data_IF_593518285623
#
_entry.id   IF_593518285623
#
_cell.length_a   1.000
_cell.length_b   1.000
_cell.length_c   1.000
_cell.angle_alpha   90.00
_cell.angle_beta   90.00
_cell.angle_gamma   90.00
#
_symmetry.space_group_name_H-M   'P 1'
#
loop_
_entity.id
_entity.type
_entity.pdbx_description
1 polymer ?
#
# COMPACT_ATOMS: atom_id res chain seq x y z
N UNK A 1 -6.56 9.76 11.50
CA UNK A 1 -5.53 9.28 10.10
C UNK A 1 -3.92 9.43 10.97
N UNK A 2 -3.31 10.24 11.99
CA UNK A 2 -2.06 10.25 12.48
C UNK A 2 -1.84 8.72 12.95
N UNK A 3 -2.48 8.07 13.78
CA UNK A 3 -2.11 6.54 14.18
C UNK A 3 -2.19 6.01 12.87
N UNK A 4 -2.69 6.15 11.46
CA UNK A 4 -2.18 4.98 10.19
C UNK A 4 -1.04 5.33 9.56
N UNK A 5 -0.56 6.92 9.77
CA UNK A 5 1.08 7.48 8.63
C UNK A 5 1.93 6.60 9.89
N UNK A 6 1.81 7.01 11.56
CA UNK A 6 2.71 6.30 12.31
C UNK A 6 2.53 4.81 12.34
N UNK A 7 1.76 3.92 12.08
CA UNK A 7 1.68 2.51 12.01
C UNK A 7 2.53 2.11 10.59
N UNK A 8 2.76 3.10 9.55
CA UNK A 8 3.33 3.19 8.59
C UNK A 8 4.37 3.12 8.58
N UNK A 9 5.16 4.08 9.11
CA UNK A 9 5.99 4.23 9.55
C UNK A 9 7.16 3.61 10.46
N UNK A 10 5.99 3.17 11.27
CA UNK A 10 6.74 1.46 12.02
C UNK A 10 6.92 0.67 11.03
N UNK A 11 6.20 0.34 9.99
CA UNK A 11 6.84 -0.64 9.12
C UNK A 11 7.93 -0.38 8.51
N UNK A 12 8.16 0.87 7.94
CA UNK A 12 8.88 1.03 7.63
C UNK A 12 10.28 0.65 8.18
N UNK A 13 10.52 1.02 9.38
CA UNK A 13 11.67 1.21 10.40
C UNK A 13 11.24 -0.57 10.27
N UNK A 14 11.05 -1.16 10.60
CA UNK A 14 11.14 -2.73 10.69
C UNK A 14 12.00 -3.41 9.21
N UNK A 15 11.54 -2.77 7.82
CA UNK A 15 12.24 -2.87 6.60
C UNK A 15 13.48 -2.41 6.71
N UNK A 16 13.63 -1.53 7.10
CA UNK A 16 15.15 -1.11 7.44
C UNK A 16 16.19 -1.76 8.06
N UNK A 17 15.17 -1.87 9.47
CA UNK A 17 15.59 -2.78 10.34
C UNK A 17 16.86 -4.09 9.74
N UNK A 18 15.38 -5.09 8.89
CA UNK A 18 16.26 -6.33 7.70
C UNK A 18 16.95 -5.78 7.18
N UNK A 19 16.78 -5.13 6.47
CA UNK A 19 18.22 -4.09 5.59
C UNK A 19 19.69 -3.98 6.10
N UNK A 20 19.20 -3.36 7.69
CA UNK A 20 20.44 -3.18 8.32
C UNK A 20 21.30 -4.65 8.63
N UNK A 21 20.33 -5.79 8.71
CA UNK A 21 20.71 -7.14 9.22
C UNK A 21 21.24 -7.64 7.96
N UNK A 22 20.87 -7.36 6.60
CA UNK A 22 21.28 -8.00 5.10
C UNK A 22 23.07 -7.81 5.28
N UNK A 23 22.92 -6.17 5.12
CA UNK A 23 24.07 -5.37 5.08
C UNK A 23 25.39 -6.06 6.10
N UNK A 24 25.09 -6.02 7.03
CA UNK A 24 26.31 -6.79 8.25
C UNK A 24 26.38 -8.70 7.86
N UNK A 25 25.23 -9.29 7.64
CA UNK A 25 25.29 -10.45 7.26
C UNK A 25 26.34 -10.82 6.08
N UNK A 26 26.21 -9.83 5.07
CA UNK A 26 27.00 -9.64 3.35
C UNK A 26 28.20 -9.35 3.79
N UNK A 27 28.53 -8.53 5.08
CA UNK A 27 29.79 -8.30 5.37
C UNK A 27 31.05 -9.34 5.70
N UNK A 28 29.93 -10.11 6.86
CA UNK A 28 30.66 -11.22 7.64
C UNK A 28 30.64 -12.50 7.22
N UNK A 29 29.88 -12.67 5.93
CA UNK A 29 29.59 -14.16 5.34
C UNK A 29 30.69 -14.10 4.21
N UNK A 30 30.35 -15.43 3.50
CA UNK A 30 31.19 -15.77 2.08
C UNK A 30 29.89 -15.82 1.07
N UNK A 31 29.71 -15.96 -0.39
CA UNK A 31 29.17 -16.22 -1.29
C UNK A 31 28.46 -17.60 -1.27
N UNK A 32 28.58 -18.47 -0.53
CA UNK A 32 28.24 -19.75 -0.36
C UNK A 32 26.82 -19.69 0.74
N UNK A 33 26.68 -18.42 1.16
CA UNK A 33 25.12 -18.12 2.01
C UNK A 33 24.05 -17.29 1.38
N UNK A 34 23.03 -17.82 0.59
CA UNK A 34 22.26 -16.85 -0.41
C UNK A 34 21.44 -15.82 0.47
N UNK A 35 21.97 -14.74 0.34
CA UNK A 35 21.40 -13.54 1.47
C UNK A 35 20.19 -13.00 0.53
N UNK A 36 20.06 -13.22 -0.99
CA UNK A 36 18.56 -12.40 -1.19
C UNK A 36 17.18 -13.10 -1.03
N UNK A 37 17.41 -13.66 -0.42
CA UNK A 37 15.73 -13.81 0.01
C UNK A 37 15.44 -12.93 1.30
N UNK A 38 16.37 -12.12 1.87
CA UNK A 38 16.14 -11.11 2.86
C UNK A 38 15.95 -10.12 2.07
N UNK A 39 16.28 -9.78 0.96
CA UNK A 39 15.97 -8.83 -0.02
C UNK A 39 14.82 -8.77 -0.18
N UNK A 40 14.39 -9.95 -1.15
CA UNK A 40 12.88 -10.30 -1.40
C UNK A 40 12.28 -10.33 -0.40
N UNK A 41 12.04 -10.42 1.03
CA UNK A 41 11.66 -10.63 1.94
C UNK A 41 10.97 -8.76 2.54
N UNK A 42 12.24 -7.96 2.47
CA UNK A 42 11.72 -6.55 2.04
C UNK A 42 11.20 -5.88 1.32
N UNK A 43 11.28 -6.40 0.10
CA UNK A 43 10.30 -5.62 -0.68
C UNK A 43 8.70 -6.08 -0.35
N UNK A 44 8.61 -7.66 0.09
CA UNK A 44 7.01 -7.76 0.69
C UNK A 44 6.94 -7.29 1.24
N UNK A 45 7.38 -6.84 2.50
CA UNK A 45 6.77 -6.39 3.90
C UNK A 45 6.85 -4.68 3.33
N UNK A 46 7.62 -3.99 2.55
CA UNK A 46 7.58 -2.40 2.16
C UNK A 46 6.04 -2.35 1.47
N UNK A 47 6.04 -3.11 0.46
CA UNK A 47 4.61 -3.37 -0.41
C UNK A 47 3.50 -3.54 0.40
N UNK A 48 3.57 -4.60 1.23
CA UNK A 48 2.56 -4.68 2.10
C UNK A 48 2.55 -3.64 2.99
N UNK A 49 2.88 -3.10 3.25
CA UNK A 49 2.92 -1.98 4.36
C UNK A 49 2.13 -0.86 3.87
N UNK A 50 2.17 0.12 2.19
CA UNK A 50 1.48 0.39 1.83
C UNK A 50 0.06 -0.16 1.22
N UNK A 51 -0.17 -1.44 0.89
CA UNK A 51 -1.42 -2.17 0.85
C UNK A 51 -1.97 -1.55 1.82
N UNK A 52 -1.63 -2.17 3.04
CA UNK A 52 -2.14 -1.81 4.60
C UNK A 52 -2.56 -0.64 5.09
N UNK A 53 -1.63 0.15 4.86
CA UNK A 53 -2.02 1.73 4.51
C UNK A 53 -3.10 2.74 3.95
N UNK A 54 -3.18 1.96 2.59
CA UNK A 54 -4.27 2.07 2.01
C UNK A 54 -5.75 2.19 2.25
N UNK A 55 -5.88 0.50 2.78
CA UNK A 55 -7.13 0.05 3.30
C UNK A 55 -7.21 0.92 4.59
N UNK A 56 -6.73 1.18 5.33
CA UNK A 56 -6.82 1.62 7.07
C UNK A 56 -7.13 3.45 6.64
N UNK A 57 -6.60 4.26 6.05
CA UNK A 57 -6.50 5.37 5.37
C UNK A 57 -7.96 5.44 4.84
N UNK A 58 -8.29 5.05 3.92
CA UNK A 58 -9.57 4.58 2.92
C UNK A 58 -10.72 4.49 4.35
N UNK A 59 -10.68 3.71 5.20
CA UNK A 59 -11.96 2.78 5.80
C UNK A 59 -12.07 4.23 6.47
N UNK A 60 -11.21 4.85 7.46
CA UNK A 60 -11.44 5.71 8.15
C UNK A 60 -12.05 6.77 7.88
N UNK A 61 -11.52 7.31 6.38
CA UNK A 61 -11.65 8.73 5.68
C UNK A 61 -13.12 8.27 5.20
N UNK A 62 -13.91 7.28 5.11
CA UNK A 62 -15.46 6.92 4.57
C UNK A 62 -16.47 6.94 5.75
N UNK A 63 -15.70 6.22 6.95
CA UNK A 63 -16.37 6.50 8.49
C UNK A 63 -16.47 8.17 8.53
N UNK A 64 -15.08 8.59 8.15
CA UNK A 64 -15.26 10.25 8.84
C UNK A 64 -16.29 10.53 7.74
N UNK A 65 -16.84 10.33 6.80
CA UNK A 65 -17.56 11.14 5.42
C UNK A 65 -18.62 10.35 6.10
N UNK A 66 -19.26 8.86 6.19
CA UNK A 66 -20.53 8.70 6.98
C UNK A 66 -21.06 9.76 7.98
N UNK A 67 -19.78 9.91 9.33
CA UNK A 67 -20.22 10.63 10.15
C UNK A 67 -20.10 12.49 9.63
N UNK A 68 -20.08 12.94 8.87
CA UNK A 68 -20.18 14.42 8.32
C UNK A 68 -19.05 15.19 8.73
N UNK A 69 -17.57 14.06 9.55
CA UNK A 69 -16.70 14.62 9.86
C UNK A 69 -15.47 14.98 8.59
N UNK A 70 -15.95 14.67 7.82
CA UNK A 70 -15.24 14.86 6.02
C UNK A 70 -16.45 14.85 5.01
N UNK A 71 -15.91 15.98 4.07
CA UNK A 71 -17.04 15.67 2.95
C UNK A 71 -17.33 14.46 2.11
N UNK A 72 -18.50 14.22 1.98
CA UNK A 72 -18.74 13.38 0.77
C UNK A 72 -18.29 13.35 -0.56
N UNK A 73 -17.78 12.34 -1.17
CA UNK A 73 -17.36 12.54 -2.27
C UNK A 73 -18.17 11.47 -3.71
N UNK A 74 -18.55 11.99 -4.67
CA UNK A 74 -19.21 11.29 -5.30
C UNK A 74 -18.52 10.06 -6.14
N UNK A 75 -17.68 8.95 -4.96
CA UNK A 75 -17.79 7.79 -5.81
C UNK A 75 -17.74 7.53 -4.55
N UNK A 76 -18.01 7.98 -2.91
CA UNK A 76 -18.71 7.04 -1.98
C UNK A 76 -19.53 7.14 -1.42
N UNK A 77 -20.49 8.06 -2.20
CA UNK A 77 -22.22 8.17 -2.54
C UNK A 77 -22.57 6.99 -3.54
N UNK A 78 -21.53 6.39 -4.41
CA UNK A 78 -21.87 5.36 -5.56
C UNK A 78 -20.79 3.82 -4.71
N UNK A 79 -20.59 4.09 -3.13
CA UNK A 79 -20.34 2.69 -2.96
C UNK A 79 -21.39 2.02 -2.80
N UNK A 80 -21.52 0.95 -3.37
CA UNK A 80 -22.54 -0.65 -3.32
C UNK A 80 -22.33 -1.37 -1.91
N UNK A 81 -23.67 -1.00 -1.50
CA UNK A 81 -24.22 -1.86 -0.26
C UNK A 81 -25.21 -3.00 -0.38
N UNK A 82 -25.21 -3.66 0.53
CA UNK A 82 -26.90 -4.62 0.36
C UNK A 82 -27.56 -4.03 0.90
N UNK A 83 -29.00 -4.47 0.81
CA UNK A 83 -30.04 -4.11 1.54
C UNK A 83 -30.15 -4.28 3.34
N UNK A 84 -29.15 -5.63 3.49
CA UNK A 84 -29.62 -6.10 5.05
C UNK A 84 -27.92 -4.85 5.70
N UNK A 85 -27.27 -3.95 5.05
CA UNK A 85 -26.31 -3.41 5.52
C UNK A 85 -27.37 -2.39 5.39
N UNK A 86 -28.01 -1.40 4.57
CA UNK A 86 -28.95 -0.81 4.71
C UNK A 86 -30.02 -0.68 6.69
N UNK A 87 -30.66 -2.04 6.36
CA UNK A 87 -31.27 -2.27 7.85
C UNK A 87 -30.81 -2.39 8.88
N UNK A 88 -29.35 -2.87 9.02
CA UNK A 88 -28.45 -2.77 10.02
C UNK A 88 -28.24 -1.47 10.20
N UNK A 89 -27.83 -0.53 9.41
CA UNK A 89 -27.43 0.88 9.54
C UNK A 89 -29.06 1.83 10.40
N UNK A 90 -29.60 1.78 10.25
CA UNK A 90 -31.14 2.01 10.53
C UNK A 90 -30.89 1.50 11.64
N UNK A 91 -30.89 0.19 12.20
CA UNK A 91 -31.57 -0.23 13.67
C UNK A 91 -30.21 0.41 14.35
N UNK A 92 -28.87 0.72 14.31
CA UNK A 92 -28.10 -0.04 15.24
C UNK A 92 -27.58 1.85 15.23
N UNK A 93 -28.01 2.97 14.59
CA UNK A 93 -28.03 4.35 14.78
C UNK A 93 -27.85 5.12 16.43
N UNK A 94 -26.80 6.07 16.16
CA UNK A 94 -25.71 6.12 15.52
C UNK A 94 -24.59 5.37 15.24
N UNK A 95 -24.50 4.09 15.83
CA UNK A 95 -23.29 3.19 15.64
C UNK A 95 -23.01 3.21 14.20
N UNK A 96 -21.48 3.29 13.84
CA UNK A 96 -20.73 3.16 12.44
C UNK A 96 -19.87 1.87 12.75
N UNK A 97 -20.35 0.72 13.44
CA UNK A 97 -19.58 -0.43 13.08
C UNK A 97 -19.86 -1.39 12.31
N UNK A 98 -21.48 -1.12 11.59
CA UNK A 98 -21.75 -2.01 10.74
C UNK A 98 -21.07 -1.22 9.43
N UNK A 99 -20.98 -0.38 9.17
CA UNK A 99 -20.14 0.19 7.81
C UNK A 99 -18.95 -0.22 7.52
N UNK A 100 -18.21 0.36 9.31
CA UNK A 100 -16.73 -0.27 9.30
C UNK A 100 -16.69 -1.90 9.10
N UNK A 101 -17.53 -2.70 9.17
CA UNK A 101 -17.50 -4.48 8.76
C UNK A 101 -17.56 -4.49 7.44
N UNK A 102 -18.78 -3.75 6.93
CA UNK A 102 -19.01 -3.55 5.11
C UNK A 102 -17.85 -3.52 4.52
N UNK A 103 -16.91 -2.28 4.91
CA UNK A 103 -15.72 -1.57 4.26
C UNK A 103 -14.70 -2.61 4.31
N UNK A 104 -14.74 -3.43 5.24
CA UNK A 104 -13.60 -4.59 5.38
C UNK A 104 -13.66 -5.51 4.62
N UNK A 105 -15.27 -5.86 4.62
CA UNK A 105 -15.56 -7.14 3.99
C UNK A 105 -15.19 -7.10 2.20
N UNK A 106 -15.87 -5.95 1.86
CA UNK A 106 -15.50 -5.20 0.38
C UNK A 106 -14.44 -5.56 0.06
N UNK A 107 -13.35 -4.74 1.19
CA UNK A 107 -12.21 -4.35 0.70
C UNK A 107 -11.02 -5.75 1.22
N UNK A 108 -11.54 -6.39 1.62
CA UNK A 108 -10.97 -7.78 2.28
C UNK A 108 -10.17 -8.45 0.70
N UNK A 109 -10.93 -8.75 -0.38
CA UNK A 109 -10.35 -9.49 -1.91
C UNK A 109 -9.43 -8.48 -2.21
N UNK A 110 -9.29 -7.09 -1.82
CA UNK A 110 -8.96 -6.14 -2.85
C UNK A 110 -7.36 -5.71 -2.16
N UNK A 111 -6.46 -5.90 -3.49
CA UNK A 111 -4.97 -5.13 -2.84
C UNK A 111 -5.33 -4.09 -3.39
N UNK A 112 -4.41 -2.95 -3.06
CA UNK A 112 -4.53 -1.44 -3.00
C UNK A 112 -2.90 -1.38 -3.45
N UNK A 113 -2.14 -1.82 -4.38
CA UNK A 113 -0.87 -1.83 -4.65
C UNK A 113 -0.54 -1.05 -6.02
N UNK A 114 -1.49 -0.96 -6.80
CA UNK A 114 -1.61 -0.98 -8.72
C UNK A 114 -1.94 0.58 -8.36
N UNK A 115 -1.36 1.59 -9.00
CA UNK A 115 -1.43 2.63 -8.55
C UNK A 115 -3.02 3.09 -9.07
N UNK A 116 -3.76 2.47 -10.34
CA UNK A 116 -5.72 2.98 -10.68
C UNK A 116 -5.90 2.44 -9.39
N UNK A 117 -5.72 1.34 -8.83
CA UNK A 117 -6.67 0.95 -7.57
C UNK A 117 -6.46 1.57 -6.36
N UNK A 118 -5.42 2.45 -5.97
CA UNK A 118 -4.72 3.04 -5.31
C UNK A 118 -5.65 4.18 -5.20
N UNK A 119 -5.95 4.83 -6.34
CA UNK A 119 -6.63 5.90 -6.84
C UNK A 119 -8.30 5.78 -6.69
N UNK A 120 -8.79 4.99 -7.41
CA UNK A 120 -10.18 4.70 -6.97
C UNK A 120 -10.37 4.72 -5.40
N UNK A 121 -9.38 3.67 -4.60
CA UNK A 121 -9.71 3.86 -3.15
C UNK A 121 -9.70 5.22 -2.57
N UNK A 122 -8.39 6.18 -2.89
CA UNK A 122 -8.64 7.41 -2.34
C UNK A 122 -9.68 8.46 -3.22
N UNK A 123 -10.14 7.89 -4.28
CA UNK A 123 -11.47 8.62 -4.76
C UNK A 123 -12.97 8.62 -3.98
N UNK A 124 -12.94 7.82 -2.69
CA UNK A 124 -13.79 7.56 -1.75
C UNK A 124 -13.98 8.52 -0.79
N UNK A 125 -12.38 8.84 -0.46
CA UNK A 125 -12.24 10.27 0.77
C UNK A 125 -12.08 11.60 0.26
N UNK A 126 -11.29 11.41 -1.51
CA UNK A 126 -10.80 12.52 -1.36
C UNK A 126 -11.09 13.10 -2.97
N UNK A 127 -11.66 14.01 -3.57
CA UNK A 127 -12.03 14.55 -5.05
C UNK A 127 -10.30 14.97 -5.82
N UNK A 128 -9.07 14.62 -5.33
CA UNK A 128 -7.91 14.85 -5.60
C UNK A 128 -7.20 14.40 -6.76
N UNK A 129 -6.84 14.59 -7.74
CA UNK A 129 -6.00 13.99 -8.79
C UNK A 129 -4.69 13.33 -8.36
N UNK A 130 -5.02 12.68 -7.72
CA UNK A 130 -4.00 11.83 -6.73
C UNK A 130 -2.71 11.88 -7.43
N UNK A 131 -2.34 11.20 -8.33
CA UNK A 131 -0.92 11.12 -8.61
C UNK A 131 -0.53 12.32 -9.57
N UNK A 132 -1.18 13.59 -10.46
CA UNK A 132 -1.20 14.56 -10.13
C UNK A 132 -0.27 15.18 -8.64
N UNK A 133 -0.97 15.75 -8.37
CA UNK A 133 -0.89 16.19 -6.85
C UNK A 133 1.01 15.41 -6.15
N UNK A 134 0.52 13.80 -6.00
CA UNK A 134 1.72 13.45 -5.61
C UNK A 134 2.91 13.62 -6.71
N UNK A 135 2.73 13.82 -7.79
CA UNK A 135 3.72 14.10 -8.62
C UNK A 135 4.37 15.72 -8.54
N UNK A 136 3.40 16.58 -8.16
CA UNK A 136 4.37 17.66 -7.93
C UNK A 136 4.99 17.91 -6.24
N UNK A 137 4.83 16.97 -5.39
CA UNK A 137 5.33 16.89 -4.55
C UNK A 137 6.50 16.17 -4.47
N UNK A 138 6.50 15.34 -5.67
CA UNK A 138 8.01 14.31 -5.37
C UNK A 138 8.38 15.15 -6.59
N UNK A 139 8.37 16.65 -7.08
CA UNK A 139 9.11 16.87 -8.49
C UNK A 139 9.14 15.66 -9.81
N UNK A 140 8.23 14.91 -9.57
CA UNK A 140 7.81 13.88 -10.46
C UNK A 140 6.89 13.84 -12.22
N UNK A 141 7.28 13.16 -12.80
CA UNK A 141 5.35 13.45 -13.62
C UNK A 141 4.45 12.17 -13.08
N UNK A 142 3.21 12.25 -13.30
CA UNK A 142 2.31 11.28 -12.57
C UNK A 142 2.63 10.05 -13.28
N UNK A 143 2.88 9.91 -14.75
CA UNK A 143 3.20 8.68 -15.35
C UNK A 143 4.35 7.90 -14.84
N UNK A 144 5.57 8.56 -14.66
CA UNK A 144 6.76 8.25 -14.09
C UNK A 144 6.37 7.44 -12.75
N UNK A 145 5.74 7.89 -12.04
CA UNK A 145 5.59 7.42 -10.04
C UNK A 145 4.42 6.12 -10.73
N UNK A 146 3.66 6.46 -11.31
CA UNK A 146 2.70 4.84 -11.84
C UNK A 146 3.47 3.87 -12.29
N UNK A 147 4.29 4.13 -13.04
CA UNK A 147 5.10 3.17 -14.03
C UNK A 147 6.24 2.68 -12.69
N UNK A 148 6.85 3.20 -11.93
CA UNK A 148 7.67 3.08 -11.27
C UNK A 148 7.08 2.27 -10.30
N UNK A 149 5.89 2.46 -9.54
CA UNK A 149 5.09 1.94 -8.73
C UNK A 149 4.56 0.59 -9.25
N UNK A 150 4.12 0.75 -10.40
CA UNK A 150 3.67 -1.18 -11.11
C UNK A 150 4.72 -2.01 -11.33
N UNK A 151 6.22 -1.67 -11.48
CA UNK A 151 7.41 -2.15 -11.83
C UNK A 151 7.38 -2.82 -10.19
N UNK A 152 7.03 -1.94 -9.22
CA UNK A 152 7.64 -2.69 -7.77
C UNK A 152 6.43 -3.65 -7.53
N UNK A 153 5.09 -3.31 -7.69
CA UNK A 153 4.73 -3.93 -7.35
C UNK A 153 4.34 -5.67 -8.09
N UNK A 154 4.62 -5.54 -9.46
CA UNK A 154 4.55 -7.00 -9.94
C UNK A 154 6.04 -7.06 -9.75
N UNK A 155 7.27 -6.50 -9.25
CA UNK A 155 8.46 -8.01 -8.72
C UNK A 155 7.89 -8.42 -7.19
N UNK A 156 6.98 -7.76 -6.83
CA UNK A 156 6.61 -8.20 -5.44
C UNK A 156 5.67 -9.47 -5.55
N UNK A 157 4.96 -9.37 -6.80
CA UNK A 157 3.80 -10.59 -7.12
C UNK A 157 4.71 -11.59 -7.60
N UNK A 158 6.12 -11.30 -8.49
CA UNK A 158 6.90 -12.29 -8.36
C UNK A 158 7.25 -13.41 -7.21
N UNK A 159 7.84 -12.43 -6.25
CA UNK A 159 8.17 -13.30 -5.11
C UNK A 159 7.44 -14.31 -4.57
N UNK A 160 6.00 -13.38 -4.28
CA UNK A 160 4.82 -13.50 -3.38
C UNK A 160 4.13 -15.30 -3.92
N UNK A 161 3.73 -14.66 -5.37
CA UNK A 161 2.82 -15.53 -5.80
C UNK A 161 3.37 -16.57 -7.00
N UNK A 162 4.90 -16.63 -6.90
CA UNK A 162 5.17 -17.09 -8.64
C UNK A 162 6.48 -17.52 -8.08
N UNK A 163 7.06 -17.61 -6.21
CA UNK A 163 8.15 -18.55 -5.61
C UNK A 163 9.48 -17.60 -6.69
N UNK A 164 9.23 -16.59 -6.96
CA UNK A 164 10.43 -15.97 -7.70
C UNK A 164 11.08 -16.34 -9.04
N UNK A 165 10.12 -17.46 -9.36
CA UNK A 165 11.26 -18.27 -10.18
C UNK A 165 11.06 -17.58 -11.78
N UNK A 166 12.43 -18.01 -12.63
CA UNK A 166 12.35 -17.16 -13.79
C UNK A 166 11.89 -18.72 -14.78
N UNK A 167 11.50 -18.12 -15.81
CA UNK A 167 10.97 -19.03 -16.70
C UNK A 167 11.95 -19.35 -17.82
N UNK A 168 12.71 -18.18 -17.62
CA UNK A 168 13.81 -18.60 -19.13
C UNK A 168 15.06 -19.31 -18.40
N UNK A 169 15.29 -19.39 -16.85
CA UNK A 169 16.25 -20.29 -16.32
C UNK A 169 15.43 -21.54 -15.33
N UNK A 170 15.24 -22.64 -16.16
CA UNK A 170 14.43 -23.86 -15.03
C UNK A 170 15.51 -23.95 -13.52
N UNK A 171 15.22 -23.30 -12.49
CA UNK A 171 15.28 -23.50 -11.27
C UNK A 171 15.96 -22.19 -10.69
N UNK A 172 15.82 -21.36 -11.22
CA UNK A 172 16.86 -20.01 -10.85
C UNK A 172 15.45 -19.27 -10.60
N UNK A 173 15.81 -18.09 -9.49
CA UNK A 173 14.82 -17.25 -9.60
C UNK A 173 15.13 -16.27 -10.18
N UNK A 174 14.58 -15.08 -10.98
CA UNK A 174 15.00 -13.50 -11.11
C UNK A 174 15.79 -13.25 -9.91
N UNK A 175 17.15 -12.34 -10.08
CA UNK A 175 18.43 -11.74 -9.35
C UNK A 175 17.05 -10.42 -8.58
N UNK A 176 18.10 -10.53 -7.46
CA UNK A 176 17.75 -8.89 -6.83
C UNK A 176 18.82 -8.40 -6.34
N UNK A 177 18.75 -7.15 -6.50
CA UNK A 177 19.79 -6.10 -6.70
C UNK A 177 19.55 -5.21 -4.88
N UNK A 178 20.29 -4.85 -4.02
CA UNK A 178 19.99 -4.09 -3.23
C UNK A 178 20.12 -2.89 -3.46
N UNK A 179 20.76 -2.76 -4.10
CA UNK A 179 20.66 -1.14 -4.12
C UNK A 179 19.32 -0.94 -4.94
N UNK A 180 18.68 -1.37 -5.84
CA UNK A 180 17.19 -1.00 -6.19
C UNK A 180 16.05 -1.47 -5.76
N UNK A 181 16.43 -2.42 -4.23
CA UNK A 181 15.37 -2.82 -3.36
C UNK A 181 15.34 -1.41 -2.27
N UNK A 182 16.62 -0.70 -1.91
CA UNK A 182 16.98 -0.03 -1.07
C UNK A 182 15.85 1.55 -1.93
N UNK A 183 16.03 1.62 -3.12
CA UNK A 183 15.51 2.84 -3.88
C UNK A 183 13.80 1.79 -3.76
N UNK A 184 13.17 0.90 -4.11
CA UNK A 184 12.10 0.98 -4.16
C UNK A 184 10.89 1.34 -3.01
N UNK A 185 12.42 1.02 -1.60
CA UNK A 185 11.49 1.29 0.16
C UNK A 185 11.48 2.68 -0.08
N UNK A 186 12.39 3.35 -0.48
CA UNK A 186 12.61 5.04 -0.26
C UNK A 186 11.28 5.98 -1.14
N UNK A 187 11.19 5.04 -2.35
CA UNK A 187 9.85 5.42 -3.15
C UNK A 187 8.84 5.23 -2.67
N UNK A 188 8.04 3.80 -2.08
CA UNK A 188 7.43 3.61 -1.57
C UNK A 188 6.96 4.35 -0.25
N UNK A 189 7.54 4.82 0.63
CA UNK A 189 7.63 5.85 1.46
C UNK A 189 7.37 7.00 1.54
N UNK A 190 8.21 7.55 0.44
CA UNK A 190 7.94 9.00 -0.13
C UNK A 190 6.71 9.12 -0.68
N UNK A 191 5.81 8.04 -1.70
CA UNK A 191 4.42 8.08 -2.21
C UNK A 191 3.37 8.18 -0.72
N UNK A 192 3.68 7.11 0.23
CA UNK A 192 2.50 7.06 1.26
C UNK A 192 2.80 8.46 2.15
N UNK A 193 3.79 9.08 2.05
CA UNK A 193 3.86 10.39 2.45
C UNK A 193 3.84 11.06 1.99
N UNK A 194 3.52 11.64 0.87
CA UNK A 194 3.18 12.34 -0.44
C UNK A 194 1.43 11.98 -0.43
N UNK A 195 0.88 10.82 -0.45
CA UNK A 195 -0.84 10.32 -0.54
C UNK A 195 -0.90 11.14 1.34
N UNK A 196 -0.46 11.30 1.77
CA UNK A 196 -0.72 11.27 3.40
C UNK A 196 -1.18 12.66 3.48
N UNK A 197 -0.06 13.43 3.13
CA UNK A 197 -0.07 15.16 3.20
C UNK A 197 -1.53 15.69 2.16
N UNK A 198 -2.06 14.66 1.57
CA UNK A 198 -2.80 15.42 0.35
C UNK A 198 -4.55 14.76 0.67
N UNK A 199 -4.63 14.04 1.70
CA UNK A 199 -5.86 13.41 1.98
C UNK A 199 -6.23 13.60 3.93
N UNK A 200 -5.21 14.35 4.22
CA UNK A 200 -5.86 14.42 5.33
C UNK A 200 -6.18 16.21 6.13
#
# INVERSE_FOLDING_TARGET
>A
MQTVIDQFRLEIVRVRNLDAIYKILKIQTTVALELDDILRAELVMVVSALDLYIHEVTRIGMLDAYSNIRKRTSSLLKFQITLENVFSGISTHPDTNWLDIQIRTNHSYKSFQDPDKIADAIRLISDVKLWDEVGKLLSRPANEIKEQLKLISERRNKIAHEADLNPSVPGKRWPVDDKWVNEAINFIEQVVEGIHTLII
#
